data_IF_194019544038
#
_entry.id   IF_194019544038
#
_cell.length_a   1.000
_cell.length_b   1.000
_cell.length_c   1.000
_cell.angle_alpha   90.00
_cell.angle_beta   90.00
_cell.angle_gamma   90.00
#
_symmetry.space_group_name_H-M   'P 1'
#
loop_
_entity.id
_entity.type
_entity.pdbx_description
1 polymer ?
#
# COMPACT_ATOMS: atom_id res chain seq x y z
N UNK A 1 2.88 12.54 -6.25
CA UNK A 1 3.30 12.90 -4.46
C UNK A 1 2.51 11.50 -4.14
N UNK A 2 3.01 11.12 -3.07
CA UNK A 2 2.51 10.11 -2.22
C UNK A 2 2.32 10.78 -1.30
N UNK A 3 1.35 10.83 -0.51
CA UNK A 3 0.79 11.25 1.16
C UNK A 3 0.94 10.40 1.83
N UNK A 4 1.28 10.07 3.10
CA UNK A 4 1.60 9.33 4.30
C UNK A 4 0.49 9.66 5.34
N UNK A 5 -0.48 9.40 5.77
CA UNK A 5 -1.60 10.03 7.20
C UNK A 5 -1.12 9.17 8.17
N UNK A 6 -0.93 9.29 9.69
CA UNK A 6 0.12 8.81 10.15
C UNK A 6 -1.10 9.20 11.62
N UNK A 7 -1.32 7.99 12.40
CA UNK A 7 -1.57 7.96 13.56
C UNK A 7 -1.32 7.49 14.92
N UNK A 8 -0.18 8.03 15.83
CA UNK A 8 0.66 7.99 16.76
C UNK A 8 -0.15 7.47 18.27
N UNK A 9 -0.14 6.18 18.89
CA UNK A 9 -0.18 5.91 19.72
C UNK A 9 0.33 6.25 20.62
N UNK A 10 0.66 6.87 21.66
CA UNK A 10 1.46 7.77 22.75
C UNK A 10 0.75 8.43 23.66
N UNK A 11 1.38 8.77 24.85
CA UNK A 11 0.88 10.06 25.74
C UNK A 11 1.33 10.97 25.00
N UNK A 12 0.57 12.08 25.43
CA UNK A 12 0.68 14.15 25.21
C UNK A 12 2.00 14.18 25.35
N UNK A 13 2.82 13.94 26.64
CA UNK A 13 3.97 14.34 26.78
C UNK A 13 5.15 13.11 26.50
N UNK A 14 5.07 12.23 25.61
CA UNK A 14 5.56 11.54 24.47
C UNK A 14 5.95 12.25 23.36
N UNK A 15 4.86 12.81 22.87
CA UNK A 15 4.25 13.07 21.59
C UNK A 15 5.54 14.12 21.11
N UNK A 16 5.54 15.19 22.00
CA UNK A 16 6.87 16.24 22.15
C UNK A 16 7.99 15.91 21.62
N UNK A 17 8.66 15.04 21.84
CA UNK A 17 9.92 14.34 21.57
C UNK A 17 10.09 13.91 20.77
N UNK A 18 8.55 13.58 19.63
CA UNK A 18 8.95 12.19 18.32
C UNK A 18 8.89 12.95 17.47
N UNK A 19 9.44 12.13 16.55
CA UNK A 19 9.42 12.36 14.93
C UNK A 19 9.23 11.47 14.02
N UNK A 20 8.41 11.04 12.71
CA UNK A 20 8.11 11.34 12.30
C UNK A 20 8.85 11.05 11.13
N UNK A 21 9.30 9.94 10.17
CA UNK A 21 10.00 10.03 9.12
C UNK A 21 9.26 8.95 8.08
N UNK A 22 9.00 9.74 7.35
CA UNK A 22 8.57 8.50 5.85
C UNK A 22 9.72 8.56 4.69
N UNK A 23 10.15 7.31 4.39
CA UNK A 23 11.34 7.39 3.22
C UNK A 23 10.53 6.21 2.38
N UNK A 24 10.62 6.95 1.06
CA UNK A 24 10.28 6.15 -0.22
C UNK A 24 11.94 5.81 -0.93
N UNK A 25 11.21 4.07 -1.53
CA UNK A 25 12.87 3.26 -2.05
C UNK A 25 12.34 2.52 -3.22
N UNK A 26 13.30 2.62 -4.25
CA UNK A 26 12.83 2.33 -5.49
C UNK A 26 14.63 0.83 -5.23
N UNK A 27 14.18 -0.52 -4.95
CA UNK A 27 15.20 -1.39 -4.57
C UNK A 27 15.90 -0.56 -3.43
N UNK A 28 17.20 -0.20 -3.64
CA UNK A 28 18.82 0.05 -2.49
C UNK A 28 18.13 1.71 -2.90
N UNK A 29 17.76 2.10 -3.85
CA UNK A 29 17.57 3.89 -4.09
C UNK A 29 16.39 4.67 -3.31
N UNK A 30 16.95 5.54 -2.32
CA UNK A 30 16.20 6.29 -1.74
C UNK A 30 15.93 7.56 -2.81
N UNK A 31 14.06 7.15 -2.68
CA UNK A 31 14.00 8.25 -4.16
C UNK A 31 13.45 9.70 -3.28
N UNK A 32 12.58 9.54 -1.95
CA UNK A 32 12.77 10.77 -0.92
C UNK A 32 12.14 10.34 0.11
N UNK A 33 12.37 11.33 1.03
CA UNK A 33 12.40 11.46 2.40
C UNK A 33 12.26 12.37 3.35
N UNK A 34 11.12 12.45 3.92
CA UNK A 34 10.56 13.22 4.40
C UNK A 34 10.36 13.28 6.09
N UNK A 35 11.25 14.50 7.21
CA UNK A 35 10.94 13.98 8.48
C UNK A 35 10.19 15.69 9.07
N UNK A 36 9.05 14.77 10.36
CA UNK A 36 8.07 16.50 10.45
C UNK A 36 8.21 15.60 12.42
N UNK A 37 7.44 16.77 13.00
CA UNK A 37 7.03 16.11 13.95
C UNK A 37 5.65 16.24 13.98
N UNK A 38 5.28 15.02 15.18
CA UNK A 38 3.73 14.72 14.79
C UNK A 38 3.09 16.31 15.34
N UNK A 39 1.94 16.64 14.58
CA UNK A 39 0.73 17.66 14.40
C UNK A 39 0.44 17.81 13.07
N UNK A 40 -1.29 17.91 13.62
CA UNK A 40 -1.92 18.12 12.19
C UNK A 40 -2.47 19.51 12.08
N UNK A 41 -2.27 20.43 10.95
CA UNK A 41 -2.91 21.30 10.71
C UNK A 41 -3.99 21.91 11.82
N UNK A 42 -4.12 23.08 11.93
CA UNK A 42 -6.13 23.17 12.78
C UNK A 42 -6.56 22.91 12.19
N UNK A 43 -7.73 22.16 12.40
CA UNK A 43 -9.25 21.63 12.01
C UNK A 43 -10.24 22.59 12.08
N UNK A 44 -10.37 22.73 13.65
CA UNK A 44 -11.63 23.93 13.85
C UNK A 44 -11.00 24.79 14.70
N UNK A 45 -12.37 25.26 15.60
CA UNK A 45 -12.18 25.46 17.25
C UNK A 45 -11.87 24.62 18.09
N UNK A 46 -11.46 23.53 17.88
CA UNK A 46 -10.86 22.17 18.92
C UNK A 46 -8.82 22.19 18.50
N UNK A 47 -8.33 22.88 17.33
CA UNK A 47 -6.94 22.95 17.80
C UNK A 47 -6.78 21.88 16.27
N UNK A 48 -5.63 21.41 16.56
CA UNK A 48 -4.93 20.40 16.13
C UNK A 48 -5.11 18.83 16.94
N UNK A 49 -4.09 17.86 16.28
CA UNK A 49 -4.43 16.62 16.94
C UNK A 49 -2.92 16.50 16.77
N UNK A 50 -2.26 16.29 18.04
CA UNK A 50 -0.91 16.04 18.33
C UNK A 50 0.02 14.93 17.98
N UNK A 51 -1.37 13.75 17.80
CA UNK A 51 -0.76 12.22 17.75
C UNK A 51 -0.95 12.24 15.99
N UNK A 52 -1.40 12.84 14.80
CA UNK A 52 -1.61 12.89 13.98
C UNK A 52 -0.33 13.47 12.90
N UNK A 53 -0.30 12.72 11.71
CA UNK A 53 0.95 13.97 10.86
C UNK A 53 0.58 13.28 9.58
N UNK A 54 0.76 14.00 8.84
CA UNK A 54 0.68 13.90 7.42
C UNK A 54 2.22 14.37 6.41
N UNK A 55 2.60 13.57 5.87
CA UNK A 55 3.39 13.66 5.18
C UNK A 55 3.75 13.59 3.83
N UNK A 56 4.33 14.44 2.81
CA UNK A 56 3.83 14.33 1.47
C UNK A 56 4.83 14.34 0.74
N UNK A 57 5.49 13.36 -0.06
CA UNK A 57 6.50 13.33 -0.36
C UNK A 57 6.71 13.40 -1.86
N UNK A 58 7.23 14.44 -2.85
CA UNK A 58 7.51 14.75 -4.25
C UNK A 58 8.26 13.15 -5.24
N UNK A 59 7.06 13.21 -6.11
CA UNK A 59 7.65 11.93 -6.41
C UNK A 59 7.43 12.36 -8.71
N UNK A 60 8.75 12.55 -8.53
CA UNK A 60 9.00 13.44 -10.21
C UNK A 60 8.35 11.80 -11.25
N UNK A 61 7.78 11.91 -11.91
CA UNK A 61 7.57 11.00 -12.67
C UNK A 61 7.47 9.19 -12.14
N UNK A 62 6.79 9.26 -11.27
CA UNK A 62 6.91 7.70 -10.68
C UNK A 62 6.57 6.59 -11.62
N UNK A 63 7.21 5.54 -11.87
CA UNK A 63 7.03 4.18 -12.54
C UNK A 63 5.78 4.02 -11.96
N UNK A 64 4.80 3.53 -12.66
CA UNK A 64 3.42 3.41 -12.64
C UNK A 64 3.08 1.91 -12.75
N UNK A 65 2.21 1.75 -11.53
CA UNK A 65 1.81 0.08 -11.28
C UNK A 65 0.61 -0.22 -12.54
N UNK A 66 0.85 -1.63 -12.62
CA UNK A 66 -0.24 -1.69 -13.53
C UNK A 66 -0.06 -3.36 -13.19
N UNK A 67 -1.12 -4.41 -13.68
CA UNK A 67 -1.19 -5.57 -13.90
C UNK A 67 -0.30 -6.24 -14.95
N UNK A 68 0.33 -5.48 -15.86
CA UNK A 68 1.45 -5.61 -16.78
C UNK A 68 2.49 -5.69 -16.46
N UNK A 69 2.72 -4.43 -15.31
CA UNK A 69 4.00 -4.22 -15.41
C UNK A 69 3.86 -3.55 -13.64
N UNK A 70 3.87 -4.46 -12.51
CA UNK A 70 3.36 -4.27 -10.99
C UNK A 70 4.55 -3.83 -10.45
N UNK A 71 5.16 -2.83 -10.56
CA UNK A 71 6.49 -1.83 -9.85
C UNK A 71 5.85 -1.46 -9.02
N UNK A 72 6.81 -1.53 -7.70
CA UNK A 72 6.67 -1.37 -6.70
C UNK A 72 7.71 -0.59 -5.90
N UNK A 73 7.56 0.83 -5.36
CA UNK A 73 8.50 1.23 -4.09
C UNK A 73 8.31 0.95 -2.85
N UNK A 74 9.33 0.49 -1.89
CA UNK A 74 9.14 0.90 -0.28
C UNK A 74 8.98 1.94 -0.11
N UNK A 75 8.12 2.14 0.98
CA UNK A 75 7.13 3.34 1.74
C UNK A 75 7.87 2.54 3.70
N UNK A 76 8.73 3.20 3.77
CA UNK A 76 9.06 2.75 5.12
C UNK A 76 8.74 4.17 5.91
N UNK A 77 8.12 3.69 6.92
CA UNK A 77 7.51 5.48 8.13
C UNK A 77 8.16 4.45 9.40
N UNK A 78 9.03 5.34 9.69
CA UNK A 78 9.54 5.23 11.06
C UNK A 78 9.40 6.20 11.77
N UNK A 79 9.23 5.98 13.83
CA UNK A 79 8.87 7.20 14.46
C UNK A 79 10.34 6.93 15.57
N UNK A 80 10.81 8.32 15.55
CA UNK A 80 12.40 8.63 16.17
C UNK A 80 11.63 9.33 17.60
N UNK A 81 13.14 8.81 18.57
CA UNK A 81 13.05 9.99 19.69
C UNK A 81 14.11 10.48 19.67
N UNK A 82 14.63 11.50 19.58
CA UNK A 82 15.91 12.05 19.04
C UNK A 82 16.53 10.97 18.27
N UNK A 83 17.70 11.02 18.28
CA UNK A 83 18.22 9.37 17.32
C UNK A 83 18.29 8.06 17.78
N UNK A 84 17.17 7.74 18.62
CA UNK A 84 16.65 6.14 18.89
C UNK A 84 15.53 5.86 18.01
N UNK A 85 15.70 5.25 17.35
CA UNK A 85 14.41 4.84 16.84
C UNK A 85 13.54 3.92 17.47
N UNK A 86 12.10 3.91 17.54
CA UNK A 86 11.60 3.66 18.36
C UNK A 86 11.09 2.48 17.73
N UNK A 87 10.18 2.74 16.64
CA UNK A 87 10.04 1.44 15.62
C UNK A 87 9.35 2.11 14.13
N UNK A 88 9.93 1.00 13.39
CA UNK A 88 9.03 0.95 11.73
C UNK A 88 8.47 0.43 11.38
N UNK A 89 7.83 0.48 10.78
CA UNK A 89 6.51 -0.16 9.65
C UNK A 89 7.10 0.04 8.05
N UNK A 90 6.60 -0.82 6.92
CA UNK A 90 6.68 -0.67 5.76
C UNK A 90 5.69 -1.56 4.88
N UNK A 91 5.66 -0.86 3.98
CA UNK A 91 4.37 -1.00 2.59
C UNK A 91 5.36 -1.15 1.39
N UNK A 92 4.71 -1.94 0.46
CA UNK A 92 4.82 -1.82 -1.40
C UNK A 92 3.65 -1.12 -1.65
N UNK A 93 4.45 0.05 -2.54
CA UNK A 93 3.15 0.98 -2.84
C UNK A 93 3.41 1.20 -4.45
N UNK A 94 2.57 0.69 -5.35
CA UNK A 94 2.42 0.89 -6.79
C UNK A 94 1.26 2.12 -6.73
N UNK A 95 2.24 3.43 -7.70
CA UNK A 95 1.54 4.33 -8.09
C UNK A 95 0.45 4.02 -9.41
N UNK A 96 -0.20 4.54 -8.75
CA UNK A 96 -1.56 4.22 -9.90
C UNK A 96 -2.65 5.19 -10.03
N UNK A 97 -3.49 5.44 -11.01
CA UNK A 97 -4.61 6.49 -10.76
C UNK A 97 -6.07 4.99 -11.42
N UNK A 98 -6.89 5.11 -10.51
CA UNK A 98 -8.08 3.97 -10.84
C UNK A 98 -9.19 5.29 -10.78
N UNK A 99 -9.70 5.52 -12.38
CA UNK A 99 -10.65 6.44 -12.50
C UNK A 99 -11.78 6.04 -12.75
N UNK A 100 -13.53 6.21 -12.91
CA UNK A 100 -14.68 6.22 -13.79
C UNK A 100 -14.66 7.54 -14.41
N UNK A 101 -14.51 7.62 -16.03
CA UNK A 101 -14.91 9.04 -16.60
C UNK A 101 -15.59 8.49 -17.79
N UNK A 102 -16.89 9.47 -18.25
CA UNK A 102 -17.35 8.91 -19.04
C UNK A 102 -17.85 7.22 -19.53
N UNK A 103 -18.30 6.59 -18.05
CA UNK A 103 -18.86 5.39 -18.32
C UNK A 103 -17.53 4.32 -18.59
N UNK A 104 -16.36 4.63 -18.78
CA UNK A 104 -15.18 3.50 -18.42
C UNK A 104 -14.47 3.12 -17.25
N UNK A 105 -14.13 2.37 -16.71
CA UNK A 105 -13.05 2.44 -15.91
C UNK A 105 -11.74 2.13 -16.62
N UNK A 106 -11.37 3.21 -15.99
CA UNK A 106 -9.73 4.11 -16.55
C UNK A 106 -8.52 3.17 -15.42
N UNK A 107 -7.59 2.68 -15.63
CA UNK A 107 -6.15 2.62 -15.18
C UNK A 107 -5.12 3.63 -15.68
N UNK A 108 -4.14 4.34 -15.11
CA UNK A 108 -3.58 5.15 -15.50
C UNK A 108 -4.09 5.84 -17.05
N UNK A 109 -5.33 6.72 -16.78
CA UNK A 109 -5.85 7.08 -18.00
C UNK A 109 -5.98 6.24 -19.49
N UNK A 110 -6.01 4.85 -19.18
CA UNK A 110 -6.32 4.01 -20.16
C UNK A 110 -7.75 3.13 -19.63
N UNK A 111 -8.65 2.48 -20.83
CA UNK A 111 -9.51 1.78 -20.14
C UNK A 111 -9.28 0.42 -20.53
N UNK A 112 -9.78 -0.35 -18.85
CA UNK A 112 -9.35 -1.59 -18.58
C UNK A 112 -9.89 -2.77 -19.49
N UNK A 113 -9.88 -3.54 -20.00
CA UNK A 113 -10.58 -4.81 -20.14
C UNK A 113 -10.38 -5.71 -19.07
N UNK A 114 -11.30 -6.22 -18.20
CA UNK A 114 -10.87 -7.13 -16.94
C UNK A 114 -11.44 -8.56 -17.81
N UNK A 115 -10.31 -9.41 -17.46
CA UNK A 115 -10.25 -10.59 -17.56
C UNK A 115 -10.13 -11.19 -16.09
N UNK A 116 -11.43 -11.19 -15.55
CA UNK A 116 -11.45 -11.61 -14.18
C UNK A 116 -12.33 -12.95 -13.80
N UNK A 117 -12.01 -13.85 -12.58
CA UNK A 117 -11.68 -14.73 -11.52
C UNK A 117 -12.21 -14.02 -10.64
N UNK A 118 -13.46 -15.42 -10.19
CA UNK A 118 -13.40 -15.63 -8.48
C UNK A 118 -12.75 -16.50 -7.27
N UNK A 119 -12.47 -16.17 -6.54
CA UNK A 119 -11.27 -17.07 -5.85
C UNK A 119 -11.66 -17.86 -4.65
N UNK A 120 -12.40 -18.09 -4.22
CA UNK A 120 -11.71 -18.90 -2.56
C UNK A 120 -11.16 -19.12 -1.88
N UNK A 121 -10.81 -18.69 -0.63
CA UNK A 121 -9.61 -19.70 0.10
C UNK A 121 -10.14 -21.35 0.09
N UNK A 122 -9.27 -21.83 -0.50
CA UNK A 122 -9.81 -23.33 -0.22
C UNK A 122 -8.25 -24.13 -0.94
N UNK A 123 -7.82 -25.27 0.25
CA UNK A 123 -7.18 -26.24 -0.07
C UNK A 123 -7.55 -27.33 0.38
N UNK A 124 -7.25 -28.42 -0.80
CA UNK A 124 -8.37 -29.54 -0.67
C UNK A 124 -8.04 -30.67 0.78
N UNK A 125 -7.01 -30.64 1.35
CA UNK A 125 -6.93 -30.93 2.38
C UNK A 125 -6.83 -30.54 3.69
N UNK A 126 -6.61 -28.96 3.81
CA UNK A 126 -6.61 -28.38 4.77
C UNK A 126 -7.78 -27.23 4.81
N UNK A 127 -8.93 -27.54 3.57
CA UNK A 127 -10.39 -26.81 3.90
C UNK A 127 -9.46 -25.12 3.36
N UNK A 128 -10.22 -24.29 4.69
CA UNK A 128 -10.14 -22.75 4.04
C UNK A 128 -8.68 -22.25 5.10
N UNK A 129 -7.09 -23.47 5.34
CA UNK A 129 -6.12 -22.93 5.17
C UNK A 129 -5.35 -23.11 4.22
N UNK A 130 -5.22 -21.50 3.65
CA UNK A 130 -4.42 -21.80 2.46
C UNK A 130 -2.58 -20.92 3.00
N UNK A 131 -1.54 -21.86 2.32
CA UNK A 131 -0.41 -21.59 2.44
C UNK A 131 0.37 -19.99 1.26
N UNK A 132 0.89 -19.37 1.71
CA UNK A 132 2.01 -18.61 0.68
C UNK A 132 2.17 -19.42 -0.79
N UNK A 133 2.51 -20.50 -0.83
CA UNK A 133 2.75 -21.52 -1.53
C UNK A 133 1.41 -22.03 -2.60
N UNK A 134 0.16 -22.12 -1.70
CA UNK A 134 -0.90 -22.48 -2.57
C UNK A 134 -1.43 -20.63 -3.40
N UNK A 135 -1.32 -19.85 -2.61
CA UNK A 135 -1.17 -18.32 -2.80
C UNK A 135 -0.66 -17.98 -4.50
N UNK A 136 0.35 -18.39 -4.42
CA UNK A 136 1.84 -18.10 -5.37
C UNK A 136 1.08 -18.99 -6.63
N UNK A 137 0.62 -20.56 -6.31
CA UNK A 137 -0.12 -21.44 -7.39
C UNK A 137 -0.55 -20.85 -7.81
N UNK A 138 -1.58 -20.36 -7.37
CA UNK A 138 -2.99 -19.90 -8.20
C UNK A 138 -2.83 -18.52 -8.93
N UNK A 139 -1.77 -17.46 -8.22
CA UNK A 139 -1.63 -16.37 -8.91
C UNK A 139 -0.86 -16.60 -10.11
N UNK A 140 0.13 -17.81 -10.14
CA UNK A 140 0.83 -18.51 -11.39
C UNK A 140 -0.28 -18.68 -12.28
N UNK A 141 -0.87 -19.64 -12.07
CA UNK A 141 -1.96 -20.12 -12.67
C UNK A 141 -2.82 -19.12 -13.56
N UNK A 142 -3.35 -18.03 -12.77
CA UNK A 142 -3.41 -17.35 -12.99
C UNK A 142 -3.40 -16.37 -14.39
N UNK A 143 -2.08 -15.96 -14.15
CA UNK A 143 -1.26 -15.10 -15.21
C UNK A 143 -0.89 -15.90 -16.34
N UNK A 144 -0.22 -17.22 -16.27
CA UNK A 144 -0.25 -17.79 -17.11
C UNK A 144 -1.58 -18.17 -18.15
N UNK A 145 -2.82 -18.37 -17.81
CA UNK A 145 -3.88 -18.13 -18.55
C UNK A 145 -4.25 -16.97 -18.59
N UNK A 146 -3.60 -15.89 -18.69
CA UNK A 146 -4.48 -14.13 -19.27
C UNK A 146 -5.34 -13.74 -18.13
N UNK A 147 -5.30 -14.13 -17.27
CA UNK A 147 -5.94 -13.31 -15.87
C UNK A 147 -5.68 -11.98 -15.19
N UNK A 148 -6.26 -11.17 -15.77
CA UNK A 148 -5.24 -10.23 -14.68
C UNK A 148 -6.24 -9.09 -13.38
N UNK A 149 -7.15 -10.13 -12.72
CA UNK A 149 -8.25 -9.78 -12.18
C UNK A 149 -8.49 -11.01 -11.31
N UNK A 150 -8.71 -10.58 -10.14
CA UNK A 150 -9.41 -11.55 -9.31
C UNK A 150 -10.43 -11.09 -8.42
N UNK A 151 -11.86 -11.68 -8.09
CA UNK A 151 -12.52 -10.97 -6.80
C UNK A 151 -12.50 -12.01 -5.69
N UNK A 152 -12.22 -11.66 -4.78
CA UNK A 152 -12.28 -12.46 -3.48
C UNK A 152 -13.89 -12.54 -2.87
N UNK A 153 -14.20 -13.57 -3.27
CA UNK A 153 -15.68 -13.88 -3.69
C UNK A 153 -15.24 -14.88 -1.98
N UNK A 154 -16.18 -14.49 -0.92
CA UNK A 154 -16.71 -13.08 -0.30
C UNK A 154 -16.66 -12.24 0.68
N UNK A 155 -15.37 -12.51 0.98
CA UNK A 155 -14.67 -12.13 2.17
C UNK A 155 -13.40 -11.40 1.99
N UNK A 156 -12.74 -10.59 2.88
CA UNK A 156 -11.27 -10.35 2.94
C UNK A 156 -10.19 -11.56 3.14
N UNK A 157 -9.84 -11.48 1.78
CA UNK A 157 -9.02 -12.82 2.32
C UNK A 157 -7.35 -12.62 3.10
N UNK A 158 -6.40 -13.51 2.82
CA UNK A 158 -5.91 -13.34 3.90
C UNK A 158 -4.17 -12.06 3.39
N UNK A 159 -3.82 -11.11 4.68
CA UNK A 159 -3.02 -10.20 4.53
C UNK A 159 -1.92 -10.47 3.13
N UNK A 160 -1.39 -11.42 3.34
CA UNK A 160 -0.36 -11.76 2.08
C UNK A 160 -0.91 -11.96 0.61
N UNK A 161 -1.93 -12.51 0.31
CA UNK A 161 -2.91 -12.34 -0.73
C UNK A 161 -2.55 -11.07 -1.57
N UNK A 162 -2.74 -10.08 -0.79
CA UNK A 162 -2.60 -8.50 -1.15
C UNK A 162 -1.82 -8.43 -1.79
N UNK A 163 -0.18 -8.42 -1.05
CA UNK A 163 0.73 -8.26 -0.96
C UNK A 163 1.64 -9.13 -2.26
N UNK A 164 1.09 -10.51 -2.30
CA UNK A 164 1.28 -11.17 -3.81
C UNK A 164 0.29 -10.60 -5.07
N UNK A 165 -0.66 -9.95 -5.11
CA UNK A 165 -1.50 -9.46 -5.91
C UNK A 165 -0.49 -8.09 -6.30
N UNK A 166 -0.15 -7.14 -5.54
CA UNK A 166 0.28 -6.24 -5.46
C UNK A 166 1.82 -6.43 -6.42
N UNK A 167 2.76 -7.32 -6.10
CA UNK A 167 3.75 -7.94 -6.54
C UNK A 167 3.64 -8.30 -7.85
N UNK A 168 3.13 -9.17 -8.22
CA UNK A 168 2.56 -10.43 -9.80
C UNK A 168 1.77 -9.41 -10.34
N UNK A 169 1.27 -8.28 -9.94
CA UNK A 169 0.53 -8.24 -10.84
C UNK A 169 -0.93 -8.57 -11.28
N UNK A 170 -2.08 -8.46 -10.22
CA UNK A 170 -3.36 -8.81 -10.08
C UNK A 170 -4.43 -7.36 -9.54
N UNK A 171 -5.94 -7.33 -11.19
CA UNK A 171 -6.27 -5.91 -9.55
C UNK A 171 -7.54 -7.31 -9.08
N UNK A 172 -7.64 -6.68 -7.63
CA UNK A 172 -8.78 -7.18 -6.86
C UNK A 172 -9.94 -6.05 -5.95
#
# INVERSE_FOLDING_TARGET
ELQVNLAIAAADAQLAGLVAEVSLWDGEQLVARQRQRPGSAPVDERGHYAERATLVLAVEKPRQWSAETPHCYRTVVALWHGEELVEAEAWDIGFRRVEISNGLLLLNGKPLLIRGVNRHEHHHQRGQVVTEEDMLQDILLMKQNNFNAVRCSHYPNAARWYELCNRYGLYV
#
